data_IF_327952355394
#
_entry.id   IF_327952355394
#
_cell.length_a   1.000
_cell.length_b   1.000
_cell.length_c   1.000
_cell.angle_alpha   90.00
_cell.angle_beta   90.00
_cell.angle_gamma   90.00
#
_symmetry.space_group_name_H-M   'P 1'
#
loop_
_entity.id
_entity.type
_entity.pdbx_description
1 polymer ?
#
# COMPACT_ATOMS: atom_id res chain seq x y z
N UNK A 1 -22.76 25.10 46.88
CA UNK A 1 -22.52 23.67 46.95
C UNK A 1 -23.40 22.59 46.51
N UNK A 2 -22.70 21.66 45.65
CA UNK A 2 -21.99 20.21 45.38
C UNK A 2 -22.25 19.66 45.83
N UNK A 3 -22.84 18.74 45.33
CA UNK A 3 -22.83 16.81 44.61
C UNK A 3 -23.75 16.72 44.16
N UNK A 4 -23.31 16.21 42.99
CA UNK A 4 -22.94 14.85 42.83
C UNK A 4 -24.16 13.83 42.27
N UNK A 5 -24.68 13.58 41.39
CA UNK A 5 -23.89 12.50 40.26
C UNK A 5 -24.14 11.07 41.01
N UNK A 6 -24.37 10.26 40.32
CA UNK A 6 -24.89 8.62 39.78
C UNK A 6 -25.58 7.34 40.75
N UNK A 7 -26.35 6.87 39.88
CA UNK A 7 -26.57 5.57 40.72
C UNK A 7 -28.14 4.83 39.50
N UNK A 8 -27.22 4.15 38.18
CA UNK A 8 -26.82 2.55 38.86
C UNK A 8 -28.23 2.11 37.97
N UNK A 9 -28.19 1.52 37.12
CA UNK A 9 -28.76 0.28 36.68
C UNK A 9 -28.71 -0.77 37.31
N UNK A 10 -30.00 -1.48 37.28
CA UNK A 10 -30.65 -2.74 37.77
C UNK A 10 -31.35 -3.69 36.77
N UNK A 11 -30.90 -5.02 37.06
CA UNK A 11 -30.22 -5.56 35.73
C UNK A 11 -31.13 -6.72 36.24
N UNK A 12 -31.74 -7.80 34.92
CA UNK A 12 -32.72 -8.97 34.58
C UNK A 12 -33.14 -9.15 33.55
N UNK A 13 -32.81 -10.42 32.73
CA UNK A 13 -32.45 -11.74 33.10
C UNK A 13 -32.35 -12.31 31.85
N UNK A 14 -32.20 -13.30 31.38
CA UNK A 14 -31.81 -14.36 30.84
C UNK A 14 -30.66 -14.63 30.20
N UNK A 15 -29.97 -15.56 30.98
CA UNK A 15 -28.84 -16.72 30.50
C UNK A 15 -30.03 -18.10 30.11
N UNK A 16 -30.02 -19.01 29.43
CA UNK A 16 -28.84 -19.94 29.35
C UNK A 16 -29.35 -20.52 27.50
N UNK A 17 -27.69 -21.45 27.06
CA UNK A 17 -27.39 -22.08 26.32
C UNK A 17 -26.16 -22.43 26.31
N UNK A 18 -25.48 -23.37 26.96
CA UNK A 18 -24.56 -24.37 27.46
C UNK A 18 -24.29 -25.07 25.71
N UNK A 19 -22.99 -25.31 25.76
CA UNK A 19 -21.54 -25.30 25.81
C UNK A 19 -20.65 -26.04 25.14
N UNK A 20 -19.99 -25.23 24.79
CA UNK A 20 -18.18 -26.23 24.45
C UNK A 20 -17.73 -25.48 24.99
N UNK A 21 -16.10 -25.40 25.28
CA UNK A 21 -15.07 -25.09 25.90
C UNK A 21 -13.89 -25.49 24.52
N UNK A 22 -13.78 -24.78 23.40
CA UNK A 22 -12.64 -24.43 22.95
C UNK A 22 -11.60 -23.68 23.28
N UNK A 23 -10.48 -23.97 23.94
CA UNK A 23 -9.61 -23.41 23.84
C UNK A 23 -8.97 -22.05 23.48
N UNK A 24 -9.52 -20.87 24.59
CA UNK A 24 -9.16 -19.79 24.21
C UNK A 24 -7.36 -19.74 22.83
N UNK A 25 -7.63 -18.90 21.91
CA UNK A 25 -6.87 -18.45 21.05
C UNK A 25 -7.27 -16.96 20.60
N UNK A 26 -7.17 -16.00 21.49
CA UNK A 26 -7.05 -14.56 21.24
C UNK A 26 -6.43 -14.46 20.09
N UNK A 27 -6.32 -14.47 18.97
CA UNK A 27 -5.81 -13.82 17.96
C UNK A 27 -5.90 -12.11 18.02
N UNK A 28 -5.18 -11.83 18.32
CA UNK A 28 -4.83 -10.03 18.12
C UNK A 28 -5.02 -9.70 16.98
N UNK A 29 -5.42 -9.04 16.39
CA UNK A 29 -5.97 -8.59 15.66
C UNK A 29 -4.99 -7.55 15.13
N UNK A 30 -3.25 -8.17 13.99
CA UNK A 30 -2.42 -6.93 14.33
C UNK A 30 -3.00 -6.41 13.14
N UNK A 31 -3.04 -5.18 13.34
CA UNK A 31 -3.72 -3.32 12.88
C UNK A 31 -3.16 -3.99 11.14
N UNK A 32 -3.93 -3.85 10.20
CA UNK A 32 -3.19 -4.09 8.91
C UNK A 32 -3.18 -2.77 8.57
N UNK A 33 -2.07 -1.95 8.29
CA UNK A 33 -1.86 -0.60 7.80
C UNK A 33 -2.51 -0.98 6.32
N UNK A 34 -3.32 -0.13 5.81
CA UNK A 34 -3.43 -0.42 4.40
C UNK A 34 -2.57 0.87 4.04
N UNK A 35 -1.24 0.52 3.40
CA UNK A 35 -0.52 1.39 2.90
C UNK A 35 -1.18 1.68 1.53
N UNK A 36 -1.69 3.36 1.17
CA UNK A 36 -2.31 3.56 0.05
C UNK A 36 -1.49 3.52 -0.56
N UNK A 37 -1.31 2.67 -1.72
CA UNK A 37 -0.62 2.65 -2.85
C UNK A 37 -1.11 4.06 -3.85
N UNK A 38 0.10 4.83 -3.79
CA UNK A 38 0.22 5.77 -5.12
C UNK A 38 0.14 5.61 -6.03
N UNK A 39 -0.76 6.00 -6.96
CA UNK A 39 -0.70 5.74 -8.38
C UNK A 39 -0.29 7.27 -9.04
N UNK A 40 0.57 7.26 -9.88
CA UNK A 40 1.23 8.73 -10.46
C UNK A 40 1.21 8.57 -12.00
N UNK A 41 0.22 9.64 -12.70
CA UNK A 41 0.27 9.76 -13.94
C UNK A 41 1.77 9.61 -14.74
N UNK A 42 1.64 8.99 -15.63
CA UNK A 42 2.83 9.01 -16.80
C UNK A 42 2.98 10.41 -17.26
N UNK A 43 4.40 11.02 -17.56
CA UNK A 43 4.24 12.42 -18.59
C UNK A 43 3.61 12.95 -19.85
N UNK A 44 2.53 13.97 -19.79
CA UNK A 44 1.69 13.60 -20.94
C UNK A 44 2.66 13.65 -22.64
N UNK A 45 1.80 12.69 -23.34
CA UNK A 45 2.43 13.15 -24.71
C UNK A 45 3.86 11.72 -25.12
N UNK A 46 4.19 11.28 -23.72
CA UNK A 46 5.32 10.44 -23.80
C UNK A 46 4.86 8.69 -23.43
N UNK A 47 5.40 7.41 -23.81
CA UNK A 47 5.22 6.39 -23.95
C UNK A 47 6.75 6.19 -22.99
N UNK A 48 6.15 5.52 -21.98
CA UNK A 48 7.11 4.62 -20.84
C UNK A 48 7.41 3.49 -20.69
N UNK A 49 8.35 3.37 -20.65
CA UNK A 49 9.10 1.85 -21.12
C UNK A 49 9.84 1.39 -19.47
N UNK A 50 9.04 -0.01 -19.18
CA UNK A 50 9.29 -0.77 -18.12
C UNK A 50 10.21 -1.78 -18.98
N UNK A 51 11.23 -1.95 -17.35
CA UNK A 51 12.15 -2.40 -17.88
C UNK A 51 12.28 -3.68 -16.24
N UNK A 52 12.94 -4.79 -16.81
CA UNK A 52 13.26 -6.15 -15.69
C UNK A 52 14.04 -5.44 -14.47
N UNK A 53 14.66 -4.21 -14.46
CA UNK A 53 15.61 -3.80 -13.32
C UNK A 53 16.15 -2.58 -13.35
N UNK A 54 16.56 -1.72 -12.34
CA UNK A 54 16.95 -0.57 -12.23
C UNK A 54 18.45 -0.32 -13.23
N UNK A 55 17.85 -0.11 -14.20
CA UNK A 55 19.12 0.70 -15.17
C UNK A 55 19.14 0.14 -16.64
N UNK A 56 19.71 1.08 -17.55
CA UNK A 56 19.33 0.93 -18.96
C UNK A 56 20.17 -0.47 -19.71
N UNK A 57 20.67 -0.62 -19.16
CA UNK A 57 21.34 -2.22 -19.42
C UNK A 57 19.88 -4.05 -19.08
N UNK A 58 18.74 -3.38 -18.37
CA UNK A 58 18.16 -4.40 -18.51
C UNK A 58 17.05 -4.44 -19.71
N UNK A 59 16.57 -5.66 -20.26
CA UNK A 59 15.99 -5.48 -21.24
C UNK A 59 14.35 -4.73 -20.87
N UNK A 60 13.66 -3.99 -22.17
CA UNK A 60 12.40 -3.74 -21.55
C UNK A 60 11.06 -4.84 -21.74
N UNK A 61 9.99 -4.85 -20.85
CA UNK A 61 9.54 -5.69 -20.96
C UNK A 61 7.94 -5.48 -21.59
N UNK A 62 7.85 -3.79 -20.68
CA UNK A 62 6.16 -3.80 -21.02
C UNK A 62 7.23 -2.07 -21.46
N UNK A 63 6.06 -1.66 -22.55
CA UNK A 63 5.52 -0.24 -22.18
C UNK A 63 4.41 0.71 -22.40
N UNK A 64 4.10 1.28 -21.51
CA UNK A 64 3.06 2.03 -21.60
C UNK A 64 3.05 3.12 -22.33
N UNK A 65 1.24 3.23 -22.91
CA UNK A 65 0.95 4.50 -22.94
C UNK A 65 1.27 5.59 -22.64
N UNK A 66 0.85 6.78 -23.38
CA UNK A 66 1.11 7.65 -22.57
C UNK A 66 -0.81 8.33 -22.01
N UNK A 67 -0.39 8.69 -20.63
CA UNK A 67 -1.82 9.02 -19.98
C UNK A 67 -2.00 8.01 -18.90
N UNK A 68 -1.33 6.87 -19.30
CA UNK A 68 -1.33 5.53 -18.47
C UNK A 68 -0.89 5.93 -17.03
N UNK A 69 -1.12 5.58 -16.07
CA UNK A 69 -1.24 5.51 -14.07
C UNK A 69 -0.06 4.10 -14.05
N UNK A 70 0.75 4.40 -13.06
CA UNK A 70 1.59 3.66 -12.39
C UNK A 70 1.42 3.62 -10.95
N UNK A 71 1.48 2.41 -10.30
CA UNK A 71 1.94 3.00 -8.97
C UNK A 71 2.94 2.45 -8.41
N UNK A 72 3.73 3.31 -7.59
CA UNK A 72 4.87 3.10 -7.21
C UNK A 72 5.08 2.74 -5.46
N UNK A 73 5.35 0.59 -5.63
CA UNK A 73 6.45 0.52 -4.83
C UNK A 73 7.22 0.81 -4.18
N UNK A 74 8.34 1.26 -4.63
CA UNK A 74 9.34 1.19 -4.27
C UNK A 74 10.31 2.38 -4.95
N UNK A 75 11.41 3.25 -4.58
CA UNK A 75 12.50 3.51 -5.33
C UNK A 75 13.78 2.92 -4.99
N UNK A 76 14.31 2.64 -6.05
CA UNK A 76 15.97 2.42 -5.99
C UNK A 76 16.55 3.25 -7.00
N UNK A 77 18.00 3.54 -6.26
CA UNK A 77 18.90 3.91 -7.46
C UNK A 77 19.34 2.99 -8.66
N UNK A 78 19.87 3.41 -9.66
CA UNK A 78 20.64 2.53 -10.57
C UNK A 78 21.15 3.74 -11.69
N UNK A 79 20.87 3.27 -13.40
CA UNK A 79 21.38 3.81 -14.15
C UNK A 79 20.87 5.26 -14.25
N UNK A 80 21.77 6.27 -14.71
CA UNK A 80 20.71 7.53 -15.51
C UNK A 80 20.42 7.65 -16.40
N UNK A 81 19.23 8.07 -16.44
CA UNK A 81 18.43 8.06 -17.47
C UNK A 81 18.03 9.79 -17.84
N UNK A 82 18.17 10.29 -19.24
CA UNK A 82 17.67 11.64 -19.38
C UNK A 82 16.10 11.53 -19.47
N UNK A 83 15.01 12.41 -18.75
CA UNK A 83 13.50 12.02 -18.80
C UNK A 83 13.35 13.53 -19.26
N UNK A 84 11.75 13.79 -19.67
CA UNK A 84 10.99 15.26 -19.81
C UNK A 84 11.22 16.18 -18.56
N UNK A 85 11.18 15.69 -17.49
CA UNK A 85 11.60 16.57 -15.83
C UNK A 85 13.15 17.02 -15.63
N UNK A 86 14.14 16.16 -17.11
CA UNK A 86 15.81 15.97 -16.32
C UNK A 86 16.26 14.79 -16.43
N UNK A 87 17.40 14.13 -16.00
CA UNK A 87 18.40 13.32 -15.58
C UNK A 87 17.82 12.86 -14.07
N UNK A 88 17.41 11.69 -14.32
CA UNK A 88 17.15 11.32 -12.80
C UNK A 88 18.21 9.63 -12.77
N UNK A 89 18.74 9.16 -11.81
CA UNK A 89 19.04 8.21 -11.13
C UNK A 89 18.42 7.30 -11.10
N UNK A 90 17.11 7.71 -10.35
CA UNK A 90 15.43 6.98 -9.49
C UNK A 90 15.20 6.09 -10.41
N UNK A 91 15.02 5.24 -10.10
CA UNK A 91 13.72 3.86 -10.77
C UNK A 91 13.18 3.51 -9.85
N UNK A 92 11.74 3.72 -10.33
CA UNK A 92 10.44 3.86 -9.37
C UNK A 92 9.95 2.04 -10.32
N UNK A 93 9.95 1.42 -9.43
CA UNK A 93 9.56 0.05 -8.88
C UNK A 93 7.59 -0.14 -8.98
N UNK A 94 7.26 -0.30 -10.44
CA UNK A 94 5.40 -0.55 -10.55
C UNK A 94 5.12 -2.16 -10.36
N UNK A 95 5.66 -3.03 -10.24
CA UNK A 95 5.39 -4.37 -10.13
C UNK A 95 6.78 -5.18 -9.64
N UNK A 96 6.57 -6.56 -9.59
CA UNK A 96 7.55 -8.05 -9.54
C UNK A 96 8.77 -7.51 -10.25
N UNK A 97 9.93 -7.28 -9.75
CA UNK A 97 11.19 -6.92 -10.90
C UNK A 97 10.86 -5.98 -11.79
N UNK A 98 10.33 -5.16 -12.36
CA UNK A 98 9.11 -4.06 -13.34
C UNK A 98 9.67 -2.57 -12.74
N UNK A 99 10.70 -2.11 -13.49
CA UNK A 99 11.36 -0.50 -13.15
C UNK A 99 11.24 0.11 -14.17
N UNK A 100 10.63 1.67 -13.73
CA UNK A 100 10.59 3.39 -15.02
C UNK A 100 11.07 3.94 -14.36
#
# INVERSE_FOLDING_TARGET
MSMDHAGEIDRADGAEGTGEATVVTTLAAKAATTTALRTYPVAPGVRLNVRRGPGTQYPVVRTLSEGARVTIYCQTPGTNVAGPYGTSNIWDNIDDGEFV
#
